data_IF_974760550538
#
_entry.id   IF_974760550538
#
_cell.length_a   1.000
_cell.length_b   1.000
_cell.length_c   1.000
_cell.angle_alpha   90.00
_cell.angle_beta   90.00
_cell.angle_gamma   90.00
#
_symmetry.space_group_name_H-M   'P 1'
#
loop_
_entity.id
_entity.type
_entity.pdbx_description
1 polymer ?
#
# COMPACT_ATOMS: atom_id res chain seq x y z
N UNK A 1 2.84 -16.24 12.78
CA UNK A 1 2.07 -16.12 12.05
C UNK A 1 1.92 -17.32 10.51
N UNK A 2 0.77 -17.52 10.72
CA UNK A 2 0.52 -18.42 9.26
C UNK A 2 0.72 -17.39 8.13
N UNK A 3 0.65 -18.38 6.91
CA UNK A 3 0.64 -17.65 5.53
C UNK A 3 -0.88 -17.35 5.13
N UNK A 4 -1.55 -17.58 5.56
CA UNK A 4 -2.86 -17.41 5.52
C UNK A 4 -3.45 -15.77 6.34
N UNK A 5 -2.99 -15.79 7.38
CA UNK A 5 -2.95 -14.89 8.33
C UNK A 5 -2.15 -13.53 7.50
N UNK A 6 -0.94 -14.11 7.57
CA UNK A 6 -0.40 -12.52 6.73
C UNK A 6 -1.08 -12.08 5.69
N UNK A 7 -1.10 -13.00 4.76
CA UNK A 7 -2.18 -12.57 3.11
C UNK A 7 -3.56 -11.97 3.77
N UNK A 8 -4.32 -12.32 4.55
CA UNK A 8 -5.91 -11.34 5.45
C UNK A 8 -5.16 -10.13 6.32
N UNK A 9 -3.91 -9.50 6.89
CA UNK A 9 -3.62 -8.64 7.49
C UNK A 9 -3.10 -7.71 6.31
N UNK A 10 -2.07 -8.29 5.18
CA UNK A 10 -1.82 -7.29 4.23
C UNK A 10 -2.95 -6.59 3.11
N UNK A 11 -4.07 -7.81 2.99
CA UNK A 11 -5.40 -7.37 2.26
C UNK A 11 -6.12 -6.12 2.96
N UNK A 12 -6.22 -6.39 4.18
CA UNK A 12 -6.66 -5.74 4.67
C UNK A 12 -6.10 -3.96 5.08
N UNK A 13 -4.63 -4.05 5.44
CA UNK A 13 -3.83 -3.04 5.69
C UNK A 13 -4.01 -2.38 3.66
N UNK A 14 -3.91 -3.33 3.17
CA UNK A 14 -4.00 -2.65 1.01
C UNK A 14 -5.46 -1.46 1.32
N UNK A 15 -6.41 -2.57 1.56
CA UNK A 15 -7.84 -1.78 1.47
C UNK A 15 -7.92 -1.02 2.20
N UNK A 16 -7.29 -0.50 3.51
CA UNK A 16 -7.89 0.32 4.58
C UNK A 16 -6.91 1.61 3.86
N UNK A 17 -5.71 1.22 3.56
CA UNK A 17 -4.46 2.58 3.03
C UNK A 17 -5.31 2.82 1.59
N UNK A 18 -5.81 2.14 1.09
CA UNK A 18 -6.49 2.55 -0.41
C UNK A 18 -7.54 3.42 -0.18
N UNK A 19 -8.50 3.12 1.00
CA UNK A 19 -9.53 3.98 0.92
C UNK A 19 -8.90 5.36 1.55
N UNK A 20 -7.80 5.01 2.28
CA UNK A 20 -7.31 6.55 3.15
C UNK A 20 -6.54 7.52 1.59
N UNK A 21 -6.01 6.92 0.83
CA UNK A 21 -5.61 7.47 -0.18
C UNK A 21 -6.94 8.12 -0.90
N UNK A 22 -7.81 8.15 -1.00
CA UNK A 22 -8.94 8.26 -1.67
C UNK A 22 -9.51 9.37 -0.88
N UNK A 23 -9.74 9.09 0.50
CA UNK A 23 -10.35 10.30 1.00
C UNK A 23 -9.33 11.60 1.51
N UNK A 24 -8.14 11.51 1.33
CA UNK A 24 -7.23 12.39 1.59
C UNK A 24 -7.25 13.17 0.43
N UNK A 25 -7.19 12.09 -0.74
CA UNK A 25 -7.07 13.25 -2.24
C UNK A 25 -8.75 14.07 -2.49
N UNK A 26 -9.61 13.39 -1.71
CA UNK A 26 -10.80 14.49 -2.05
C UNK A 26 -10.76 15.70 -0.76
N UNK A 27 -10.69 15.30 -0.13
CA UNK A 27 -10.69 16.02 1.76
C UNK A 27 -10.23 16.60 1.91
N UNK A 28 -8.38 17.19 1.72
CA UNK A 28 -7.40 17.40 2.02
C UNK A 28 -6.09 17.30 1.62
N UNK A 29 -6.10 17.22 0.35
CA UNK A 29 -4.66 16.89 -0.47
C UNK A 29 -4.65 18.79 -0.96
N UNK A 30 -3.64 19.43 -1.80
CA UNK A 30 -3.27 20.08 -2.79
C UNK A 30 -3.78 19.70 -3.95
N UNK A 31 -3.98 20.13 -4.62
CA UNK A 31 -4.27 19.89 -6.13
C UNK A 31 -3.71 19.00 -7.01
N UNK A 32 -2.36 19.50 -6.87
CA UNK A 32 -1.19 18.64 -7.12
C UNK A 32 -0.80 17.16 -6.85
N UNK A 33 -1.74 16.68 -5.76
CA UNK A 33 -1.32 15.22 -5.00
C UNK A 33 -3.05 14.88 -5.20
N UNK A 34 -3.72 15.52 -5.69
CA UNK A 34 -5.10 14.66 -5.52
C UNK A 34 -5.53 13.41 -6.75
N UNK A 35 -4.69 13.21 -7.59
CA UNK A 35 -4.59 12.49 -9.10
C UNK A 35 -3.87 11.13 -8.85
N UNK A 36 -2.72 12.16 -8.16
CA UNK A 36 -1.33 10.54 -7.89
C UNK A 36 -2.46 9.70 -6.39
N UNK A 37 -2.68 10.92 -5.75
CA UNK A 37 -3.34 10.15 -4.39
C UNK A 37 -4.34 9.13 -4.60
N UNK A 38 -5.20 9.47 -5.42
CA UNK A 38 -6.37 8.89 -6.32
C UNK A 38 -6.42 7.51 -6.68
N UNK A 39 -4.85 7.56 -7.73
CA UNK A 39 -4.67 6.09 -8.62
C UNK A 39 -4.19 5.48 -7.76
N UNK A 40 -3.32 5.74 -6.65
CA UNK A 40 -2.63 4.60 -5.91
C UNK A 40 -3.93 4.05 -4.67
N UNK A 41 -4.73 5.28 -4.21
CA UNK A 41 -5.64 4.77 -3.73
C UNK A 41 -6.72 3.50 -4.65
N UNK A 42 -6.90 3.92 -5.59
CA UNK A 42 -7.50 2.36 -6.89
C UNK A 42 -6.68 1.69 -6.45
N UNK A 43 -5.07 1.60 -6.52
CA UNK A 43 -4.15 0.54 -7.18
C UNK A 43 -4.55 -0.24 -5.66
N UNK A 44 -4.26 0.13 -4.58
CA UNK A 44 -4.23 -0.39 -3.51
C UNK A 44 -5.35 -0.94 -2.84
N UNK A 45 -6.54 -0.27 -2.89
CA UNK A 45 -7.73 -1.36 -2.61
C UNK A 45 -7.81 -2.60 -3.65
N UNK A 46 -7.68 -2.22 -4.98
CA UNK A 46 -7.57 -2.81 -5.78
C UNK A 46 -7.17 -4.46 -5.30
N UNK A 47 -5.53 -4.04 -5.33
CA UNK A 47 -4.64 -5.53 -5.05
C UNK A 47 -4.68 -6.06 -3.71
N UNK A 48 -5.33 -4.91 -2.70
CA UNK A 48 -5.69 -5.61 -1.13
C UNK A 48 -6.85 -6.34 -1.23
N UNK A 49 -7.87 -6.31 -2.70
CA UNK A 49 -9.15 -7.33 -2.67
C UNK A 49 -8.20 -8.52 -3.35
N UNK A 50 -7.34 -8.29 -3.98
CA UNK A 50 -7.25 -9.27 -4.87
C UNK A 50 -6.25 -9.94 -4.04
N UNK A 51 -5.88 -9.51 -3.16
CA UNK A 51 -4.31 -10.48 -2.52
C UNK A 51 -4.98 -11.67 -1.72
N UNK A 52 -6.17 -11.76 -0.83
CA UNK A 52 -6.90 -13.17 -0.60
C UNK A 52 -6.80 -14.09 -1.33
N UNK A 53 -7.23 -14.57 -2.62
CA UNK A 53 -6.88 -15.04 -3.56
C UNK A 53 -6.29 -15.44 -4.54
N UNK A 54 -5.09 -14.08 -4.53
CA UNK A 54 -4.13 -14.36 -5.37
C UNK A 54 -3.09 -15.13 -4.68
N UNK A 55 -2.25 -15.54 -5.89
CA UNK A 55 -0.80 -16.45 -5.76
C UNK A 55 0.44 -15.52 -5.69
N UNK A 56 1.45 -16.05 -5.61
CA UNK A 56 3.05 -15.31 -5.69
C UNK A 56 2.58 -13.68 -6.35
N UNK A 57 2.12 -14.11 -7.90
CA UNK A 57 2.42 -12.81 -8.70
C UNK A 57 1.66 -11.51 -7.91
N UNK A 58 0.41 -11.41 -7.33
CA UNK A 58 -0.16 -10.54 -7.06
C UNK A 58 0.25 -10.35 -5.18
N UNK A 59 1.03 -10.87 -4.38
CA UNK A 59 2.01 -10.18 -3.55
C UNK A 59 2.86 -9.44 -3.98
N UNK A 60 3.79 -10.30 -4.68
CA UNK A 60 4.79 -9.41 -5.89
C UNK A 60 4.21 -8.01 -6.54
N UNK A 61 3.15 -7.97 -6.94
CA UNK A 61 2.75 -6.20 -7.43
C UNK A 61 2.31 -5.51 -6.06
N UNK A 62 1.45 -6.01 -5.17
CA UNK A 62 1.29 -5.50 -3.85
C UNK A 62 2.55 -4.98 -3.19
N UNK A 63 4.26 -5.87 -3.53
CA UNK A 63 4.87 -5.11 -2.88
C UNK A 63 5.68 -3.91 -4.11
N UNK A 64 5.93 -4.31 -4.71
CA UNK A 64 6.25 -3.20 -6.05
C UNK A 64 5.09 -1.60 -5.67
N UNK A 65 4.08 -2.28 -5.70
CA UNK A 65 3.07 -1.17 -5.52
C UNK A 65 3.87 -0.28 -3.95
N UNK A 66 4.00 -0.73 -2.97
CA UNK A 66 4.02 -0.16 -1.69
C UNK A 66 5.68 0.46 -1.68
N UNK A 67 6.51 -0.61 -2.74
CA UNK A 67 7.86 0.24 -2.71
C UNK A 67 7.94 1.35 -3.86
N UNK A 68 7.28 1.55 -4.66
CA UNK A 68 7.21 2.69 -5.56
C UNK A 68 6.28 3.89 -4.73
N UNK A 69 5.27 3.31 -3.85
CA UNK A 69 4.40 4.38 -3.09
C UNK A 69 5.57 4.96 -1.96
N UNK A 70 6.50 4.31 -1.39
CA UNK A 70 7.22 4.60 -0.73
C UNK A 70 8.01 5.53 -1.22
N UNK A 71 8.51 5.49 -2.17
CA UNK A 71 9.77 5.88 -3.34
C UNK A 71 9.60 7.21 -3.84
N UNK A 72 8.43 7.31 -4.54
CA UNK A 72 7.86 8.55 -4.81
C UNK A 72 7.08 9.58 -3.77
N UNK A 73 6.31 8.84 -3.34
CA UNK A 73 5.41 9.95 -2.43
C UNK A 73 6.39 10.69 -1.07
N UNK A 74 7.50 9.83 -0.94
CA UNK A 74 8.53 10.09 0.12
C UNK A 74 9.25 11.00 -0.40
N UNK A 75 9.99 10.98 -1.57
CA UNK A 75 10.53 11.60 -2.17
C UNK A 75 10.02 13.12 -2.47
N UNK A 76 8.64 12.99 -2.70
CA UNK A 76 8.21 13.75 -2.76
C UNK A 76 7.10 14.82 -1.55
N UNK A 77 7.25 13.80 -0.51
CA UNK A 77 6.97 14.60 1.17
C UNK A 77 8.30 15.48 1.50
N UNK A 78 9.40 14.64 1.32
CA UNK A 78 10.81 15.39 1.94
C UNK A 78 11.17 16.57 1.22
N UNK A 79 10.55 16.81 -0.34
CA UNK A 79 10.55 18.10 -1.25
C UNK A 79 9.64 19.05 -0.69
N UNK A 80 8.17 18.82 -0.69
CA UNK A 80 6.84 19.56 -0.78
C UNK A 80 5.91 19.69 0.18
N UNK A 81 6.33 18.42 1.04
CA UNK A 81 5.50 18.17 2.48
C UNK A 81 4.26 17.11 2.27
N UNK A 82 3.30 17.65 3.45
CA UNK A 82 2.55 17.14 2.82
C UNK A 82 2.02 16.59 4.02
N UNK A 83 0.57 16.12 3.85
CA UNK A 83 -0.68 16.09 5.36
C UNK A 83 0.12 14.59 6.37
N UNK A 84 0.04 14.77 7.34
CA UNK A 84 1.04 14.02 8.08
C UNK A 84 0.05 12.25 8.11
N UNK A 85 -0.72 12.33 7.27
CA UNK A 85 -1.42 10.77 7.01
C UNK A 85 -0.67 10.19 5.85
N UNK A 86 0.09 11.37 5.25
CA UNK A 86 0.69 10.09 3.97
C UNK A 86 2.49 9.20 4.87
N UNK A 87 2.50 9.52 6.41
CA UNK A 87 3.73 9.04 6.83
C UNK A 87 2.82 7.45 7.43
N UNK A 88 1.64 7.81 7.98
CA UNK A 88 1.07 6.18 8.04
C UNK A 88 0.92 5.52 7.36
N UNK A 89 0.10 6.33 5.89
CA UNK A 89 0.39 5.18 4.67
C UNK A 89 1.83 4.50 4.56
N UNK A 90 2.71 5.17 4.40
CA UNK A 90 4.27 4.94 4.09
C UNK A 90 4.45 3.81 5.69
N UNK A 91 4.45 4.26 6.82
CA UNK A 91 4.26 2.68 7.69
C UNK A 91 3.35 1.65 7.28
N UNK A 92 2.10 1.59 6.64
CA UNK A 92 1.57 0.84 6.10
C UNK A 92 2.10 -0.28 5.16
N UNK A 93 2.93 0.55 4.07
CA UNK A 93 3.46 0.26 2.84
C UNK A 93 4.70 -0.60 3.49
N UNK A 94 5.34 -0.30 3.91
CA UNK A 94 6.55 -0.86 5.02
C UNK A 94 6.09 -2.23 5.82
N UNK A 95 5.15 -2.20 6.28
CA UNK A 95 4.35 -3.48 7.27
C UNK A 95 3.91 -4.31 6.23
N UNK A 96 3.61 -4.11 4.95
CA UNK A 96 2.93 -5.17 3.51
C UNK A 96 4.25 -5.68 2.56
N UNK A 97 5.17 -4.67 2.90
CA UNK A 97 6.51 -5.26 2.18
C UNK A 97 7.16 -6.36 3.38
N UNK A 98 7.35 -6.22 4.67
CA UNK A 98 7.75 -6.99 5.32
C UNK A 98 6.88 -8.70 5.86
N UNK A 99 5.41 -7.98 5.54
CA UNK A 99 4.12 -9.27 5.13
C UNK A 99 4.55 -10.24 4.28
N UNK A 100 5.04 -9.23 3.37
CA UNK A 100 4.76 -9.83 2.04
C UNK A 100 6.45 -11.23 2.11
N UNK A 101 7.59 -10.08 2.29
CA UNK A 101 8.90 -11.12 2.62
C UNK A 101 8.84 -12.29 3.54
N UNK A 102 8.13 -11.87 4.91
CA UNK A 102 7.59 -13.10 5.51
C UNK A 102 6.40 -14.46 5.06
N UNK A 103 5.98 -13.97 4.33
CA UNK A 103 4.61 -14.38 3.00
C UNK A 103 5.97 -15.49 2.08
N UNK A 104 6.72 -14.93 1.34
CA UNK A 104 7.36 -15.83 0.63
C UNK A 104 8.17 -16.48 0.66
N UNK A 105 8.63 -15.98 2.03
CA UNK A 105 9.55 -17.18 2.98
C UNK A 105 8.82 -18.61 3.17
N UNK A 106 7.85 -18.24 3.72
CA UNK A 106 6.74 -19.38 4.16
C UNK A 106 6.61 -20.38 3.43
N UNK A 107 6.03 -19.46 1.61
CA UNK A 107 5.37 -20.73 0.68
C UNK A 107 6.13 -20.55 -0.21
N UNK A 108 7.40 -20.36 -0.44
CA UNK A 108 8.45 -20.44 -1.34
C UNK A 108 9.30 -21.69 -1.60
N UNK A 109 9.14 -22.91 -0.57
CA UNK A 109 9.16 -24.31 -1.03
C UNK A 109 8.20 -25.19 -1.71
#
# INVERSE_FOLDING_TARGET
MSAATLKRLMSVLLVATGVLHIVVAVAGAPEALRIPLAVFGALYGTLGVLLLNGGKPIVLAAMVACTIGIALGGANYLQNGGPPTILVMFLIDAVVLVGGGLWLSKTGK
#
